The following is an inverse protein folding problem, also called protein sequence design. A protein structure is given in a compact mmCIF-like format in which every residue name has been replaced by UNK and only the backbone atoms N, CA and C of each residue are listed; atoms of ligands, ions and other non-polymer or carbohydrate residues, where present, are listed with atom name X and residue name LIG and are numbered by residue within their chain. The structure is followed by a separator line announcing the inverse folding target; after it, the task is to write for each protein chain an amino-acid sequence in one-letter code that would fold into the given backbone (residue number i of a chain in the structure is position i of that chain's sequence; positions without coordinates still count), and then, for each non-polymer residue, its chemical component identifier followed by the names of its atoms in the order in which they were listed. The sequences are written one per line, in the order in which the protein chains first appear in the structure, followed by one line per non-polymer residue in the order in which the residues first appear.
data_IF_745045637443
#
_entry.id   IF_745045637443
#
_cell.length_a   1.000
_cell.length_b   1.000
_cell.length_c   1.000
_cell.angle_alpha   90.00
_cell.angle_beta   90.00
_cell.angle_gamma   90.00
#
_symmetry.space_group_name_H-M   'P 1'
#
loop_
_entity.id
_entity.type
_entity.pdbx_description
1 polymer ?
#
# COMPACT_ATOMS: atom_id res chain seq x y z
N UNK A 1 -8.04 -64.16 -10.77
CA UNK A 1 -6.77 -63.62 -11.46
C UNK A 1 -7.12 -62.24 -11.51
N UNK A 2 -7.92 -61.35 -11.75
CA UNK A 2 -8.15 -59.76 -11.77
C UNK A 2 -7.63 -59.09 -10.64
N UNK A 3 -7.94 -59.02 -9.26
CA UNK A 3 -7.60 -58.93 -7.89
C UNK A 3 -5.90 -58.77 -7.68
N UNK A 4 -5.21 -59.81 -8.22
CA UNK A 4 -3.69 -60.03 -8.08
C UNK A 4 -2.91 -59.47 -9.25
N UNK A 5 -3.43 -59.19 -10.34
CA UNK A 5 -3.19 -58.04 -11.47
C UNK A 5 -3.10 -56.74 -10.72
N UNK A 6 -4.25 -56.27 -10.16
CA UNK A 6 -4.29 -55.10 -10.01
C UNK A 6 -3.76 -54.13 -8.57
N UNK A 7 -3.47 -55.47 -7.68
CA UNK A 7 -2.21 -55.19 -6.57
C UNK A 7 -0.83 -55.12 -7.46
N UNK A 8 -1.06 -56.11 -8.04
CA UNK A 8 0.78 -55.71 -9.09
C UNK A 8 0.65 -54.36 -9.45
N UNK A 9 0.37 -54.20 -10.64
CA UNK A 9 -0.02 -52.67 -11.20
C UNK A 9 0.23 -51.65 -10.09
N UNK A 10 -0.74 -51.40 -9.14
CA UNK A 10 -0.57 -50.65 -7.92
C UNK A 10 1.09 -50.78 -7.35
N UNK A 11 1.50 -51.62 -6.85
CA UNK A 11 2.38 -51.85 -6.69
C UNK A 11 3.69 -51.54 -7.19
N UNK A 12 3.63 -52.05 -8.32
CA UNK A 12 4.27 -51.06 -9.77
C UNK A 12 4.78 -49.55 -9.81
N UNK A 13 3.39 -48.89 -9.44
CA UNK A 13 3.39 -47.39 -9.19
C UNK A 13 3.90 -46.67 -8.60
N UNK A 14 3.80 -47.49 -7.10
CA UNK A 14 4.04 -47.29 -5.67
C UNK A 14 5.31 -47.54 -5.81
N UNK A 15 6.13 -48.04 -6.47
CA UNK A 15 7.60 -48.21 -6.61
C UNK A 15 8.54 -47.18 -7.23
N UNK A 16 7.82 -46.89 -8.56
CA UNK A 16 8.15 -45.48 -9.18
C UNK A 16 7.84 -44.33 -8.35
N UNK A 17 6.75 -43.86 -8.09
CA UNK A 17 6.75 -43.02 -7.33
C UNK A 17 7.67 -42.65 -5.83
N UNK A 18 7.66 -43.72 -5.60
CA UNK A 18 8.79 -43.72 -4.00
C UNK A 18 9.70 -43.53 -4.67
N UNK A 19 10.68 -43.86 -5.74
CA UNK A 19 12.20 -43.45 -6.48
C UNK A 19 11.87 -41.80 -6.95
N UNK A 20 11.00 -42.04 -7.73
CA UNK A 20 10.55 -40.10 -7.99
C UNK A 20 10.36 -39.91 -6.64
N UNK A 21 10.25 -39.54 -6.01
CA UNK A 21 10.20 -38.83 -4.33
C UNK A 21 11.25 -38.69 -3.78
N UNK A 22 12.29 -39.54 -3.73
CA UNK A 22 13.42 -39.93 -2.92
C UNK A 22 14.44 -39.28 -3.84
N UNK A 23 14.20 -39.53 -5.39
CA UNK A 23 15.12 -38.80 -6.22
C UNK A 23 15.09 -37.34 -6.24
N UNK A 24 13.85 -36.66 -5.93
CA UNK A 24 13.39 -34.88 -5.98
C UNK A 24 14.13 -34.87 -4.52
N UNK A 25 13.52 -35.56 -3.66
CA UNK A 25 14.09 -35.37 -2.37
C UNK A 25 15.71 -35.02 -2.24
N UNK A 26 16.68 -36.02 -2.71
CA UNK A 26 18.14 -35.83 -2.86
C UNK A 26 18.56 -34.61 -3.39
N UNK A 27 18.30 -34.21 -4.72
CA UNK A 27 18.06 -33.15 -5.18
C UNK A 27 17.80 -31.68 -4.67
N UNK A 28 16.60 -31.70 -4.47
CA UNK A 28 16.11 -30.81 -3.40
C UNK A 28 16.80 -30.11 -2.00
N UNK A 29 17.34 -31.46 -1.31
CA UNK A 29 18.19 -31.16 -0.27
C UNK A 29 19.47 -30.20 -0.24
N UNK A 30 20.09 -31.09 -1.47
CA UNK A 30 21.75 -30.50 -2.18
C UNK A 30 21.62 -29.22 -2.66
N UNK A 31 20.44 -28.94 -3.35
CA UNK A 31 20.47 -27.64 -3.93
C UNK A 31 19.80 -26.45 -2.75
N UNK A 32 18.78 -26.89 -2.16
CA UNK A 32 18.39 -25.84 -0.92
C UNK A 32 19.67 -25.18 -0.33
N UNK A 33 20.51 -25.74 0.12
CA UNK A 33 22.10 -24.84 0.84
C UNK A 33 22.13 -23.60 -0.11
N UNK A 34 22.85 -24.29 -1.35
CA UNK A 34 23.02 -23.33 -2.74
C UNK A 34 22.17 -22.63 -2.73
N UNK A 35 21.10 -22.53 -2.75
CA UNK A 35 20.07 -21.68 -3.26
C UNK A 35 20.05 -20.46 -1.83
N UNK A 36 20.11 -21.21 -1.10
CA UNK A 36 19.96 -20.34 0.76
C UNK A 36 21.28 -19.34 0.93
N UNK A 37 22.35 -19.84 0.05
CA UNK A 37 23.51 -19.22 0.12
C UNK A 37 23.41 -18.24 -1.01
N UNK A 38 23.13 -18.50 -2.22
CA UNK A 38 22.67 -17.03 -3.44
C UNK A 38 22.00 -16.53 -2.95
N UNK A 39 20.98 -16.68 -2.34
CA UNK A 39 19.75 -15.51 -1.50
C UNK A 39 20.50 -14.52 -0.83
N UNK A 40 21.51 -14.84 0.21
CA UNK A 40 21.88 -13.94 0.64
C UNK A 40 23.21 -13.23 0.29
N UNK A 41 23.74 -13.77 -0.51
CA UNK A 41 24.89 -13.09 -1.47
C UNK A 41 23.50 -12.21 -2.35
N UNK A 42 23.11 -12.30 -2.65
CA UNK A 42 22.42 -11.46 -3.84
C UNK A 42 21.49 -9.95 -3.00
N UNK A 43 21.31 -10.58 -1.14
CA UNK A 43 20.60 -9.89 -0.43
C UNK A 43 21.40 -8.52 -0.47
N UNK A 44 22.92 -9.40 -0.18
CA UNK A 44 24.19 -9.11 0.40
C UNK A 44 24.82 -7.60 -0.47
N UNK A 45 24.08 -7.65 -1.79
CA UNK A 45 24.94 -7.50 -3.16
C UNK A 45 23.49 -6.20 -3.57
N UNK A 46 22.39 -6.60 -2.80
CA UNK A 46 21.49 -5.47 -3.07
C UNK A 46 20.92 -4.34 -2.17
N UNK A 47 21.54 -4.57 -0.98
CA UNK A 47 22.07 -3.95 0.17
C UNK A 47 23.36 -2.73 -0.60
N UNK A 48 24.32 -3.50 -0.77
CA UNK A 48 25.50 -2.63 -1.34
C UNK A 48 25.10 -1.48 -2.56
N UNK A 49 24.64 -2.49 -3.33
CA UNK A 49 24.12 -1.51 -4.98
C UNK A 49 22.88 -0.48 -4.53
N UNK A 50 21.99 -0.75 -3.21
CA UNK A 50 21.58 0.35 -2.81
C UNK A 50 21.94 1.51 -1.84
N UNK A 51 23.18 1.20 -0.91
CA UNK A 51 23.96 1.82 -0.38
C UNK A 51 25.16 1.71 -0.33
N UNK A 52 25.98 2.42 -1.48
CA UNK A 52 27.24 2.14 -1.81
C UNK A 52 28.04 2.60 -0.78
N UNK A 53 27.63 3.28 -0.25
CA UNK A 53 28.72 4.36 0.56
C UNK A 53 28.33 3.91 2.33
N UNK A 54 27.94 2.73 2.49
CA UNK A 54 27.82 2.19 3.94
C UNK A 54 28.66 1.03 4.03
N UNK A 55 29.18 1.82 5.29
CA UNK A 55 30.18 0.45 5.95
C UNK A 55 29.93 -0.85 6.14
N UNK A 56 28.64 -0.80 6.74
CA UNK A 56 27.78 -1.90 7.34
C UNK A 56 26.36 -1.95 6.92
N UNK A 57 26.05 -2.85 7.27
CA UNK A 57 24.37 -3.35 7.59
C UNK A 57 23.89 -4.09 8.54
N UNK A 58 23.11 -3.38 9.56
CA UNK A 58 22.97 -3.95 10.81
C UNK A 58 21.16 -4.40 10.86
N UNK A 59 21.03 -5.63 11.28
CA UNK A 59 19.34 -5.81 11.02
C UNK A 59 18.54 -5.11 11.84
N UNK A 60 17.15 -4.49 11.28
CA UNK A 60 16.52 -3.94 12.39
C UNK A 60 14.90 -4.23 12.27
N UNK A 61 13.95 -4.51 13.29
CA UNK A 61 12.54 -4.12 13.37
C UNK A 61 11.87 -3.40 13.76
N UNK A 62 12.25 -2.08 13.44
CA UNK A 62 11.48 -1.33 13.97
C UNK A 62 10.84 -0.22 12.29
N UNK A 63 11.24 -0.70 11.47
CA UNK A 63 10.12 -0.89 10.27
C UNK A 63 9.23 -2.03 10.06
N UNK A 64 7.80 -1.88 9.76
CA UNK A 64 6.86 -2.86 9.76
C UNK A 64 5.64 -2.30 8.53
N UNK A 65 4.94 -3.06 7.89
CA UNK A 65 4.47 -3.04 6.68
C UNK A 65 2.73 -2.55 7.56
N UNK A 66 2.57 -1.75 7.40
CA UNK A 66 1.08 -1.30 7.84
C UNK A 66 -0.11 -2.02 6.82
N UNK A 67 0.38 -2.48 5.74
CA UNK A 67 -0.96 -3.12 4.55
C UNK A 67 -0.35 -4.55 4.72
N UNK A 68 -1.39 -5.45 4.92
CA UNK A 68 -1.61 -6.93 4.79
C UNK A 68 -1.34 -7.70 3.17
N UNK A 69 -1.56 -6.88 1.92
CA UNK A 69 -0.34 -7.41 1.29
C UNK A 69 0.50 -7.21 0.51
N UNK A 70 1.37 -6.59 1.74
CA UNK A 70 2.66 -6.27 1.29
C UNK A 70 3.58 -6.37 2.97
N UNK A 71 4.43 -7.36 2.49
CA UNK A 71 5.43 -8.04 3.59
C UNK A 71 6.50 -7.16 3.77
N UNK A 72 7.23 -6.94 5.03
CA UNK A 72 8.84 -6.77 4.87
C UNK A 72 9.07 -7.89 5.44
N UNK A 73 10.67 -8.40 5.08
CA UNK A 73 11.25 -9.14 5.29
C UNK A 73 12.14 -9.55 6.12
N UNK A 74 13.00 -8.51 6.18
CA UNK A 74 13.67 -7.99 6.56
C UNK A 74 14.00 -6.22 6.34
N UNK A 75 14.67 -5.61 7.51
CA UNK A 75 14.66 -4.29 7.17
C UNK A 75 16.10 -4.10 7.81
N UNK A 76 17.12 -3.27 7.48
CA UNK A 76 18.37 -3.11 7.47
C UNK A 76 18.87 -1.70 7.89
N UNK A 77 19.06 -0.98 9.02
CA UNK A 77 19.91 -0.27 9.08
C UNK A 77 21.36 0.22 8.28
N UNK A 78 21.56 1.13 7.43
CA UNK A 78 22.85 1.36 6.35
C UNK A 78 23.23 2.36 7.36
N UNK A 79 25.33 1.60 7.95
CA UNK A 79 25.85 2.35 8.82
C UNK A 79 26.96 3.03 8.13
N UNK A 80 27.10 4.40 8.40
CA UNK A 80 28.29 4.69 7.32
C UNK A 80 29.32 5.22 8.22
N UNK A 81 30.36 6.02 8.12
CA UNK A 81 31.40 6.44 8.86
C UNK A 81 31.22 7.62 9.78
N UNK A 82 29.98 8.05 9.84
CA UNK A 82 29.86 9.28 11.00
C UNK A 82 28.40 9.12 11.46
N UNK A 83 27.62 7.92 11.57
CA UNK A 83 26.46 7.77 11.77
C UNK A 83 25.23 6.74 10.99
N UNK A 84 24.12 6.40 10.76
CA UNK A 84 23.01 6.00 10.13
C UNK A 84 22.95 6.71 8.87
N UNK A 85 23.18 6.04 7.71
CA UNK A 85 22.95 6.38 6.32
C UNK A 85 21.46 7.12 5.74
N UNK A 86 20.74 5.61 6.74
CA UNK A 86 19.38 5.74 6.14
C UNK A 86 18.88 3.89 6.60
N UNK A 87 18.15 3.50 6.07
CA UNK A 87 17.39 2.08 6.11
C UNK A 87 17.22 1.62 4.79
N UNK A 88 17.79 0.45 4.74
CA UNK A 88 16.92 -0.69 3.62
C UNK A 88 15.94 -1.68 4.08
N UNK A 89 15.18 -1.60 3.28
CA UNK A 89 14.19 -2.81 3.67
C UNK A 89 13.91 -3.84 2.27
N UNK A 90 13.80 -5.64 2.74
CA UNK A 90 13.81 -6.00 1.61
C UNK A 90 11.89 -6.22 1.63
N UNK A 91 11.53 -6.30 0.61
CA UNK A 91 10.51 -6.35 0.62
C UNK A 91 9.28 -7.05 -0.21
N UNK A 92 8.22 -7.72 -0.01
CA UNK A 92 7.71 -8.89 -0.92
C UNK A 92 5.72 -7.95 -1.52
N UNK A 93 5.65 -8.19 -2.29
CA UNK A 93 3.82 -7.89 -2.53
C UNK A 93 3.70 -8.45 -3.66
N UNK A 94 2.33 -8.32 -4.34
CA UNK A 94 1.73 -9.11 -5.51
C UNK A 94 2.31 -8.19 -6.59
N UNK A 95 2.12 -8.93 -7.35
CA UNK A 95 2.59 -8.30 -9.00
C UNK A 95 1.75 -9.22 -9.81
N UNK A 96 2.01 -8.77 -11.44
CA UNK A 96 1.37 -9.57 -12.38
C UNK A 96 1.09 -10.88 -12.32
N UNK A 97 2.52 -11.51 -12.32
CA UNK A 97 2.47 -13.24 -12.15
C UNK A 97 2.71 -13.75 -11.31
N UNK A 98 3.12 -13.21 -10.52
CA UNK A 98 3.42 -13.68 -9.17
C UNK A 98 3.85 -12.30 -7.96
N UNK A 99 4.12 -13.39 -6.76
CA UNK A 99 4.92 -12.19 -5.61
C UNK A 99 6.44 -11.82 -6.46
N UNK A 100 6.61 -9.92 -5.93
CA UNK A 100 8.04 -9.67 -6.68
C UNK A 100 8.51 -9.23 -5.48
N UNK A 101 9.89 -9.10 -4.92
CA UNK A 101 10.74 -9.34 -3.85
C UNK A 101 11.98 -7.95 -4.33
N UNK A 102 11.81 -7.06 -3.53
CA UNK A 102 12.53 -5.95 -3.82
C UNK A 102 13.57 -5.40 -2.62
N UNK A 103 14.63 -4.65 -2.36
CA UNK A 103 15.35 -4.36 -1.94
C UNK A 103 14.98 -2.53 -2.34
N UNK A 104 14.47 -1.72 -1.09
CA UNK A 104 14.32 -0.30 -1.32
C UNK A 104 15.04 0.28 -0.64
N UNK A 105 16.26 1.29 -0.83
CA UNK A 105 16.74 2.13 0.16
C UNK A 105 16.12 3.38 0.54
N UNK A 106 16.19 3.90 1.57
CA UNK A 106 16.26 5.33 2.17
C UNK A 106 16.82 6.07 3.31
N UNK A 107 17.48 7.30 2.16
CA UNK A 107 18.01 8.04 3.19
C UNK A 107 17.85 8.61 4.43
N UNK A 108 18.46 9.02 5.39
CA UNK A 108 17.98 9.87 6.49
C UNK A 108 17.48 11.45 5.70
N UNK A 109 17.54 11.49 4.68
CA UNK A 109 17.23 13.24 4.51
C UNK A 109 15.52 12.62 3.74
N UNK A 110 14.67 11.25 3.64
CA UNK A 110 13.96 11.01 2.87
C UNK A 110 14.07 11.01 1.36
N UNK A 111 15.54 10.96 0.87
CA UNK A 111 15.70 10.38 -0.73
C UNK A 111 15.76 9.04 -0.50
N UNK A 112 14.63 8.51 -1.59
CA UNK A 112 15.03 7.03 -2.23
C UNK A 112 17.09 7.14 -2.95
N UNK A 113 17.59 6.16 -1.83
CA UNK A 113 19.19 5.92 -2.34
C UNK A 113 18.94 5.12 -3.98
N UNK A 114 18.09 3.91 -3.36
CA UNK A 114 18.28 2.91 -4.69
C UNK A 114 17.01 2.05 -4.59
N UNK A 115 16.69 1.35 -5.84
CA UNK A 115 15.73 0.43 -5.37
C UNK A 115 16.37 -0.75 -5.73
N UNK A 116 16.26 -2.29 -5.80
CA UNK A 116 16.96 -3.41 -6.83
C UNK A 116 15.75 -4.47 -6.64
N UNK A 117 15.53 -5.01 -7.99
CA UNK A 117 14.59 -5.99 -7.50
C UNK A 117 15.40 -7.43 -7.42
N UNK A 118 15.32 -7.81 -6.74
CA UNK A 118 16.05 -9.40 -6.53
C UNK A 118 15.35 -10.96 -6.72
N UNK A 119 13.57 -10.84 -7.29
CA UNK A 119 13.03 -11.98 -7.40
C UNK A 119 11.52 -11.06 -8.28
N UNK A 120 11.47 -11.44 -9.25
CA UNK A 120 10.14 -11.26 -10.45
C UNK A 120 9.52 -12.31 -10.94
N UNK A 121 8.14 -12.85 -10.47
CA UNK A 121 7.33 -13.87 -11.31
C UNK A 121 6.94 -13.06 -12.53
N UNK A 122 7.15 -12.16 -13.09
CA UNK A 122 5.66 -11.72 -14.08
C UNK A 122 6.93 -12.21 -15.34
N UNK A 123 6.01 -12.19 -16.38
CA UNK A 123 6.24 -12.64 -17.64
C UNK A 123 7.32 -12.10 -18.28
N UNK A 124 8.50 -13.45 -18.68
CA UNK A 124 9.46 -12.94 -19.36
C UNK A 124 9.69 -12.05 -20.80
N UNK A 125 10.38 -10.75 -20.89
CA UNK A 125 10.74 -10.23 -22.16
C UNK A 125 9.11 -9.36 -21.65
N UNK A 126 8.58 -8.97 -20.55
CA UNK A 126 7.58 -7.75 -20.17
C UNK A 126 7.76 -7.39 -18.99
N UNK A 127 6.60 -8.03 -18.32
CA UNK A 127 7.57 -6.82 -16.03
C UNK A 127 8.35 -7.90 -15.93
N UNK A 128 9.23 -9.10 -16.29
CA UNK A 128 10.25 -9.20 -15.95
C UNK A 128 11.49 -8.40 -16.13
N UNK A 129 11.53 -7.39 -17.16
CA UNK A 129 12.21 -6.50 -17.72
C UNK A 129 12.56 -5.47 -16.33
N UNK A 130 11.88 -4.90 -15.36
CA UNK A 130 12.42 -4.70 -14.09
C UNK A 130 13.37 -5.10 -13.51
N UNK A 131 14.06 -6.19 -14.16
CA UNK A 131 15.07 -6.81 -13.40
C UNK A 131 16.05 -6.76 -13.85
N UNK A 132 16.06 -6.44 -15.31
CA UNK A 132 16.91 -6.35 -16.15
C UNK A 132 17.69 -4.87 -16.31
N UNK A 133 19.15 -4.96 -15.72
CA UNK A 133 19.71 -4.15 -15.87
C UNK A 133 20.25 -3.94 -17.88
N UNK A 134 20.04 -3.89 -18.09
CA UNK A 134 20.09 -3.71 -20.08
C UNK A 134 18.80 -3.31 -20.73
N UNK A 135 17.84 -3.71 -20.10
CA UNK A 135 16.42 -2.64 -20.41
C UNK A 135 16.46 -1.61 -19.70
N UNK A 136 16.31 -0.34 -20.23
CA UNK A 136 16.34 1.24 -20.34
C UNK A 136 15.04 1.24 -20.80
N UNK A 137 14.25 2.04 -19.51
CA UNK A 137 12.65 2.65 -19.44
C UNK A 137 13.00 3.92 -20.70
N UNK A 138 14.03 4.89 -20.50
CA UNK A 138 14.53 5.90 -21.13
C UNK A 138 16.02 5.45 -21.37
N UNK A 139 15.85 5.20 -22.86
CA UNK A 139 17.05 5.07 -23.57
C UNK A 139 18.30 6.09 -24.16
N UNK A 140 17.99 7.23 -23.85
CA UNK A 140 18.76 8.36 -24.14
C UNK A 140 19.37 8.80 -22.45
N UNK A 141 18.98 8.42 -21.66
CA UNK A 141 19.87 8.36 -20.10
C UNK A 141 20.16 7.20 -19.75
N UNK A 142 19.81 6.48 -20.36
CA UNK A 142 19.99 4.86 -19.96
C UNK A 142 19.51 4.19 -18.52
N UNK A 143 18.94 5.09 -18.30
CA UNK A 143 18.02 5.23 -17.02
C UNK A 143 17.16 3.51 -17.04
N UNK A 144 17.28 2.33 -16.00
CA UNK A 144 16.54 1.65 -15.83
C UNK A 144 15.42 1.39 -15.26
N UNK A 145 14.39 0.63 -15.04
CA UNK A 145 13.22 0.99 -14.38
C UNK A 145 13.24 1.04 -12.62
N UNK A 146 14.42 0.84 -11.87
CA UNK A 146 14.64 0.92 -10.82
C UNK A 146 15.38 2.24 -10.64
N UNK A 147 16.27 2.27 -11.04
CA UNK A 147 16.99 3.57 -11.45
C UNK A 147 16.45 4.65 -11.53
N UNK A 148 15.03 4.68 -11.54
CA UNK A 148 14.75 6.33 -11.96
C UNK A 148 14.31 6.60 -10.93
N UNK A 149 14.15 5.69 -9.15
CA UNK A 149 13.57 6.29 -8.19
C UNK A 149 14.71 6.71 -7.41
N UNK A 150 16.26 6.27 -8.07
CA UNK A 150 17.16 6.60 -7.39
C UNK A 150 17.55 8.02 -7.26
N UNK A 151 17.57 8.81 -6.32
CA UNK A 151 17.50 10.39 -5.98
C UNK A 151 15.91 11.11 -6.05
N UNK A 152 14.59 10.79 -6.11
CA UNK A 152 14.03 11.18 -5.72
C UNK A 152 13.63 11.01 -4.28
N UNK A 153 12.83 12.18 -3.83
CA UNK A 153 12.45 12.28 -2.56
C UNK A 153 11.07 11.48 -2.20
N UNK A 154 10.32 11.13 -1.08
CA UNK A 154 9.14 10.26 -0.87
C UNK A 154 8.43 11.65 -0.88
N UNK A 155 8.39 12.66 -0.95
CA UNK A 155 7.86 13.88 -1.22
C UNK A 155 7.60 14.07 -2.63
N UNK A 156 8.00 13.54 -3.30
CA UNK A 156 7.64 13.37 -4.94
C UNK A 156 6.35 12.84 -5.54
N UNK A 157 6.03 13.40 -6.88
CA UNK A 157 4.81 12.43 -6.89
C UNK A 157 5.44 11.04 -7.56
N UNK A 158 4.69 9.98 -7.30
CA UNK A 158 5.20 8.48 -7.52
C UNK A 158 4.04 7.41 -8.65
N UNK A 159 3.77 8.50 -9.61
CA UNK A 159 2.48 8.09 -10.48
C UNK A 159 3.10 7.45 -11.68
N UNK A 160 2.74 6.19 -12.01
CA UNK A 160 3.02 5.75 -12.97
C UNK A 160 2.53 6.37 -14.21
N UNK A 161 3.12 6.90 -15.71
CA UNK A 161 3.06 7.05 -16.74
C UNK A 161 2.86 8.78 -16.17
N UNK A 162 2.97 8.94 -14.82
CA UNK A 162 3.06 10.81 -15.04
C UNK A 162 4.45 11.43 -14.57
N UNK A 163 4.80 10.44 -13.17
CA UNK A 163 6.48 10.85 -12.76
C UNK A 163 7.43 9.88 -12.63
N UNK A 164 6.76 8.26 -13.26
CA UNK A 164 7.12 7.07 -12.76
C UNK A 164 7.09 6.56 -14.50
N UNK A 165 8.41 6.52 -15.59
CA UNK A 165 7.78 5.90 -16.52
C UNK A 165 7.83 4.51 -16.46
N UNK A 166 6.71 3.99 -17.15
CA UNK A 166 6.30 2.72 -16.85
C UNK A 166 6.94 1.48 -18.18
N UNK A 167 7.38 0.38 -17.70
CA UNK A 167 8.10 -0.73 -18.24
C UNK A 167 7.01 -0.85 -19.84
N UNK A 168 7.21 -1.05 -20.83
CA UNK A 168 6.31 -1.19 -22.23
C UNK A 168 5.58 -2.39 -21.88
N UNK A 169 4.12 -2.32 -22.14
CA UNK A 169 2.80 -3.40 -21.74
C UNK A 169 2.89 -3.89 -21.05
N UNK A 170 3.60 -3.55 -19.52
CA UNK A 170 3.68 -4.03 -18.56
C UNK A 170 3.55 -3.00 -17.17
N UNK A 171 2.76 -2.19 -17.43
CA UNK A 171 1.79 -1.22 -16.79
C UNK A 171 1.67 -1.35 -15.37
N UNK A 172 1.20 -3.19 -15.04
CA UNK A 172 0.66 -3.71 -13.77
C UNK A 172 1.99 -3.51 -12.93
N UNK A 173 2.95 -4.42 -13.57
CA UNK A 173 4.54 -4.61 -13.01
C UNK A 173 4.80 -2.63 -12.62
N UNK A 174 5.13 -2.51 -12.99
CA UNK A 174 5.42 -0.68 -13.38
C UNK A 174 4.84 -0.50 -11.48
N UNK A 175 3.67 -0.87 -11.66
CA UNK A 175 2.50 0.36 -10.93
C UNK A 175 2.91 -0.80 -9.65
N UNK A 176 2.91 -1.74 -9.31
CA UNK A 176 2.82 -2.86 -8.16
C UNK A 176 5.06 -2.52 -7.88
N UNK A 177 5.74 -2.61 -8.24
CA UNK A 177 7.05 -2.07 -8.05
C UNK A 177 6.70 -0.26 -6.84
N UNK A 178 5.92 0.09 -8.09
CA UNK A 178 6.12 1.69 -7.65
C UNK A 178 5.14 1.83 -6.24
N UNK A 179 4.37 0.93 -6.32
CA UNK A 179 3.73 0.76 -4.89
C UNK A 179 4.36 0.59 -3.48
N UNK A 180 4.89 -0.30 -3.91
CA UNK A 180 6.23 -1.29 -2.95
C UNK A 180 7.17 0.19 -1.97
N UNK A 181 7.65 0.77 -3.20
CA UNK A 181 8.67 1.80 -3.16
C UNK A 181 7.74 2.47 -2.43
N UNK A 182 6.76 3.17 -2.51
CA UNK A 182 5.99 4.56 -1.56
C UNK A 182 5.71 3.78 -0.27
N UNK A 183 5.33 2.20 -0.38
CA UNK A 183 4.69 1.81 0.82
C UNK A 183 6.12 1.26 2.21
N UNK A 184 7.49 1.20 1.51
CA UNK A 184 8.65 1.38 2.37
C UNK A 184 8.88 2.70 2.69
N UNK A 185 9.04 3.40 1.32
CA UNK A 185 9.48 5.22 1.82
C UNK A 185 8.30 5.61 2.70
N UNK A 186 7.09 5.25 2.90
CA UNK A 186 6.55 5.83 3.94
C UNK A 186 6.57 5.27 5.36
N UNK A 187 7.01 4.32 5.35
CA UNK A 187 7.24 3.10 6.63
C UNK A 187 8.59 3.50 7.15
N UNK A 188 9.61 3.99 6.27
CA UNK A 188 10.83 4.16 6.91
C UNK A 188 10.84 5.57 7.17
N UNK A 189 10.47 6.73 6.71
CA UNK A 189 10.01 7.73 6.80
C UNK A 189 9.54 8.03 8.00
N UNK A 190 8.64 6.95 9.11
CA UNK A 190 8.13 7.07 10.13
C UNK A 190 9.10 6.63 11.33
N UNK A 191 9.95 5.98 11.20
CA UNK A 191 10.92 5.43 11.70
C UNK A 191 12.00 6.24 11.91
N UNK A 192 12.60 6.83 11.07
CA UNK A 192 13.54 8.21 10.66
C UNK A 192 12.88 9.72 10.93
N UNK A 193 12.19 9.59 11.20
CA UNK A 193 11.62 11.09 11.98
C UNK A 193 12.08 11.90 11.03
N UNK A 194 11.49 11.54 9.48
CA UNK A 194 11.74 12.53 8.44
C UNK A 194 10.70 13.44 7.99
N UNK A 195 9.39 13.56 8.89
CA UNK A 195 8.15 14.22 8.96
C UNK A 195 8.22 15.28 8.71
N UNK A 196 8.61 16.31 8.07
CA UNK A 196 8.01 17.35 7.35
C UNK A 196 6.80 17.15 6.28
N UNK A 197 5.73 17.24 7.41
CA UNK A 197 4.47 17.44 6.73
C UNK A 197 4.11 17.09 5.20
N UNK A 198 4.19 15.42 5.18
CA UNK A 198 3.00 15.13 3.72
C UNK A 198 2.30 13.76 5.06
N UNK A 199 1.02 13.65 4.82
CA UNK A 199 0.44 13.58 5.81
C UNK A 199 0.49 12.54 6.70
N UNK A 200 1.18 12.36 7.55
CA UNK A 200 1.30 11.26 8.79
C UNK A 200 -0.44 10.47 8.63
N UNK A 201 -0.24 9.27 9.43
CA UNK A 201 -1.41 8.96 10.26
C UNK A 201 -1.90 9.32 11.15
N UNK A 202 -0.81 10.34 11.84
CA UNK A 202 -1.02 10.91 12.76
C UNK A 202 -1.87 12.61 12.41
N UNK A 203 -2.46 12.31 10.98
CA UNK A 203 -3.30 13.69 10.67
C UNK A 203 -4.59 12.73 10.15
N UNK A 204 -4.43 11.35 10.32
CA UNK A 204 -6.12 10.87 10.16
C UNK A 204 -6.44 10.36 11.29
N UNK A 205 -7.56 10.88 11.83
CA UNK A 205 -7.94 11.38 12.91
C UNK A 205 -9.15 12.51 12.85
N UNK A 206 -10.68 11.97 13.78
CA UNK A 206 -11.52 13.17 13.80
C UNK A 206 -10.98 13.94 13.74
N UNK A 207 -10.32 14.80 14.89
CA UNK A 207 -9.98 15.90 14.53
C UNK A 207 -9.28 17.14 13.22
N UNK A 208 -8.88 15.72 11.97
CA UNK A 208 -8.28 16.35 11.12
C UNK A 208 -9.33 16.51 10.10
N UNK A 209 -11.15 16.17 10.54
CA UNK A 209 -11.61 15.94 9.53
C UNK A 209 -12.90 17.41 10.48
N UNK A 210 -12.29 17.60 11.68
CA UNK A 210 -13.14 18.88 12.36
C UNK A 210 -12.26 20.03 12.76
N UNK A 211 -12.03 20.36 11.94
CA UNK A 211 -10.70 21.63 12.31
C UNK A 211 -11.04 22.55 13.19
N UNK A 212 -12.40 22.93 13.77
CA UNK A 212 -13.08 24.03 14.09
C UNK A 212 -13.27 23.48 15.96
N UNK A 213 -12.87 21.86 16.16
CA UNK A 213 -13.53 21.34 17.23
C UNK A 213 -11.90 21.23 18.59
N UNK A 214 -12.28 22.12 19.47
CA UNK A 214 -11.27 22.30 20.27
C UNK A 214 -10.95 20.63 21.22
N UNK A 215 -12.41 19.83 21.21
CA UNK A 215 -12.15 18.98 21.61
C UNK A 215 -12.70 18.12 20.98
N UNK A 216 -12.34 16.51 20.53
CA UNK A 216 -12.81 15.45 20.05
C UNK A 216 -13.40 14.54 21.12
N UNK A 217 -14.41 13.56 21.14
CA UNK A 217 -14.98 12.99 22.43
C UNK A 217 -15.46 11.52 21.10
N UNK A 218 -14.83 10.15 21.17
CA UNK A 218 -15.76 9.61 20.52
C UNK A 218 -17.23 8.91 21.20
N UNK A 219 -18.25 9.40 20.56
CA UNK A 219 -19.51 8.93 21.09
C UNK A 219 -19.46 7.14 21.24
N UNK A 220 -20.48 7.05 22.89
CA UNK A 220 -20.82 5.40 23.22
C UNK A 220 -21.63 4.87 22.27
N UNK A 221 -22.28 6.07 21.51
CA UNK A 221 -23.37 5.19 20.12
C UNK A 221 -23.04 5.59 19.04
N UNK A 222 -22.70 4.68 18.06
CA UNK A 222 -21.99 4.65 16.33
C UNK A 222 -23.29 4.69 15.69
N UNK A 223 -22.88 5.75 15.00
CA UNK A 223 -24.34 6.20 13.78
C UNK A 223 -24.51 4.93 13.39
N UNK A 224 -25.85 4.69 12.69
CA UNK A 224 -26.68 3.50 11.56
C UNK A 224 -26.17 4.19 10.39
N UNK A 225 -25.65 3.74 9.25
CA UNK A 225 -26.15 4.11 8.06
C UNK A 225 -27.16 3.03 7.88
N UNK A 226 -28.62 3.81 7.02
CA UNK A 226 -29.72 2.91 5.94
C UNK A 226 -28.65 2.83 4.89
N UNK A 227 -27.93 2.35 4.51
CA UNK A 227 -27.35 2.42 2.88
C UNK A 227 -26.83 0.95 3.20
N UNK A 228 -27.27 -0.44 2.73
CA UNK A 228 -26.81 -1.91 2.62
C UNK A 228 -25.54 -1.39 1.86
N UNK A 229 -24.74 -2.25 3.06
CA UNK A 229 -23.39 -3.02 2.94
C UNK A 229 -22.05 -1.70 3.14
N UNK A 230 -23.08 -0.25 4.16
CA UNK A 230 -21.79 0.12 4.76
C UNK A 230 -21.59 0.23 6.10
N UNK A 231 -20.69 0.00 6.63
CA UNK A 231 -20.15 -0.26 8.37
C UNK A 231 -20.02 0.84 8.85
N UNK A 232 -20.00 1.26 9.69
CA UNK A 232 -19.73 2.79 10.60
C UNK A 232 -19.09 1.91 11.28
N UNK A 233 -17.94 1.99 12.11
CA UNK A 233 -16.89 1.40 13.16
C UNK A 233 -17.02 2.38 14.28
N UNK A 234 -16.33 4.08 13.47
CA UNK A 234 -16.73 4.26 15.35
C UNK A 234 -17.54 5.90 14.19
N UNK A 235 -17.72 6.32 15.89
CA UNK A 235 -18.08 8.16 15.49
C UNK A 235 -17.99 8.48 16.85
N UNK A 236 -17.38 9.74 16.42
CA UNK A 236 -16.63 11.28 17.70
C UNK A 236 -17.52 12.31 17.12
N UNK A 237 -17.31 12.96 18.36
CA UNK A 237 -18.00 14.19 18.10
C UNK A 237 -17.18 15.08 18.70
N UNK A 238 -17.16 16.35 17.77
CA UNK A 238 -16.65 17.59 18.12
C UNK A 238 -16.77 18.85 18.95
N UNK A 239 -16.19 19.37 19.79
CA UNK A 239 -16.84 20.34 20.72
C UNK A 239 -15.95 21.39 20.68
N UNK A 240 -16.98 22.53 20.67
CA UNK A 240 -15.45 23.96 20.68
C UNK A 240 -16.49 24.97 21.97
N UNK A 241 -15.63 25.36 23.01
CA UNK A 241 -16.14 25.76 24.59
C UNK A 241 -17.22 24.84 24.74
N UNK A 242 -17.64 23.63 24.65
CA UNK A 242 -18.65 23.08 25.60
C UNK A 242 -19.72 22.80 24.45
N UNK A 243 -19.81 23.56 23.15
CA UNK A 243 -20.67 23.37 22.36
C UNK A 243 -20.65 22.55 21.09
N UNK A 244 -21.46 21.70 20.85
CA UNK A 244 -20.96 20.39 19.77
C UNK A 244 -20.83 21.70 18.20
N UNK A 245 -19.81 21.45 17.15
CA UNK A 245 -19.53 22.22 16.71
C UNK A 245 -19.58 21.29 14.65
N UNK A 246 -19.56 19.79 15.44
CA UNK A 246 -19.58 18.65 14.32
C UNK A 246 -18.93 17.29 14.95
N UNK A 247 -19.41 16.29 13.87
CA UNK A 247 -19.28 15.30 14.23
C UNK A 247 -18.91 14.65 13.08
N UNK A 248 -17.78 13.49 13.57
CA UNK A 248 -17.51 12.77 12.32
C UNK A 248 -17.29 10.96 13.18
N UNK A 249 -17.37 10.37 11.36
CA UNK A 249 -17.50 8.78 11.69
C UNK A 249 -16.23 8.37 10.83
N UNK A 250 -16.05 7.12 11.25
CA UNK A 250 -15.22 6.17 10.20
C UNK A 250 -16.15 4.92 10.17
N UNK A 251 -16.32 5.15 8.56
CA UNK A 251 -17.60 3.94 7.91
C UNK A 251 -16.37 3.30 6.91
N UNK A 252 -16.55 2.12 6.70
CA UNK A 252 -16.06 0.78 5.66
C UNK A 252 -17.02 0.45 4.85
N UNK A 253 -17.32 0.50 3.82
CA UNK A 253 -17.50 -0.59 2.76
C UNK A 253 -16.95 -1.21 1.51
N UNK A 254 -17.68 -2.25 0.80
CA UNK A 254 -17.46 -2.60 -0.06
C UNK A 254 -17.12 -1.79 -1.40
N UNK A 255 -16.40 -2.35 -2.10
CA UNK A 255 -15.81 -0.89 -3.49
C UNK A 255 -16.12 -1.97 -4.58
N UNK A 256 -14.82 -1.71 -5.30
CA UNK A 256 -15.25 -2.44 -6.74
C UNK A 256 -14.62 -4.08 -6.45
N UNK A 257 -13.88 -4.44 -5.58
CA UNK A 257 -13.03 -5.48 -5.51
C UNK A 257 -12.71 -6.01 -4.49
N UNK A 258 -12.28 -4.56 -3.70
CA UNK A 258 -12.07 -4.24 -2.35
C UNK A 258 -12.86 -3.54 -1.44
N UNK A 259 -12.68 -3.40 -0.21
CA UNK A 259 -13.37 -2.60 0.58
C UNK A 259 -12.55 -1.24 0.91
N UNK A 260 -13.21 0.04 0.78
CA UNK A 260 -12.91 1.34 0.90
C UNK A 260 -12.96 1.57 3.10
N UNK A 261 -11.98 2.34 3.72
CA UNK A 261 -12.57 3.00 4.66
C UNK A 261 -12.28 4.18 4.58
N UNK A 262 -13.26 4.97 4.86
CA UNK A 262 -13.47 6.73 5.10
C UNK A 262 -13.58 7.26 6.44
N UNK A 263 -12.95 8.40 6.62
CA UNK A 263 -13.73 9.44 7.70
C UNK A 263 -13.59 10.39 7.60
N UNK A 264 -15.11 10.78 7.76
CA UNK A 264 -15.99 11.81 7.25
C UNK A 264 -16.36 12.96 8.09
N UNK A 265 -15.74 14.28 8.47
CA UNK A 265 -16.30 15.17 9.18
C UNK A 265 -17.82 16.16 8.59
N UNK A 266 -18.60 16.61 9.28
CA UNK A 266 -19.56 17.06 9.24
C UNK A 266 -19.80 18.30 10.35
N UNK A 267 -20.49 19.25 9.97
CA UNK A 267 -21.01 20.43 10.85
C UNK A 267 -22.70 20.18 11.42
N UNK A 268 -23.01 20.79 12.53
CA UNK A 268 -24.31 20.93 12.82
C UNK A 268 -25.35 21.24 11.78
N UNK A 269 -25.02 21.94 10.56
CA UNK A 269 -25.28 22.13 9.57
C UNK A 269 -25.63 21.28 8.04
N UNK A 270 -25.03 20.33 8.33
CA UNK A 270 -25.20 19.00 7.58
C UNK A 270 -23.88 19.77 6.15
N UNK A 271 -22.93 20.75 6.99
CA UNK A 271 -22.11 20.80 5.50
C UNK A 271 -20.82 19.65 5.92
N UNK A 272 -20.10 19.21 5.00
CA UNK A 272 -18.80 18.31 5.03
C UNK A 272 -17.66 19.23 5.39
N UNK A 273 -17.08 19.26 6.32
CA UNK A 273 -15.88 19.90 7.18
C UNK A 273 -14.48 19.22 6.07
N UNK A 274 -14.33 17.87 6.23
CA UNK A 274 -13.57 17.28 5.60
C UNK A 274 -13.66 15.70 5.95
N UNK A 275 -13.42 15.33 4.55
CA UNK A 275 -13.38 14.02 3.93
C UNK A 275 -11.41 13.32 4.14
N UNK A 276 -11.78 11.97 4.57
CA UNK A 276 -10.17 11.24 4.51
C UNK A 276 -10.23 10.06 3.59
N UNK A 277 -9.90 9.67 3.15
CA UNK A 277 -9.86 8.31 2.55
C UNK A 277 -8.50 7.55 3.28
N UNK A 278 -8.83 6.66 4.41
CA UNK A 278 -7.94 6.00 5.32
C UNK A 278 -7.16 4.82 4.53
N UNK A 279 -8.00 4.33 3.86
CA UNK A 279 -8.16 2.67 3.40
C UNK A 279 -8.35 2.45 2.19
N UNK A 280 -7.93 2.09 1.04
CA UNK A 280 -8.47 1.42 -0.16
C UNK A 280 -8.05 0.29 -0.72
N UNK A 281 -8.35 -1.02 -0.49
CA UNK A 281 -8.19 -1.99 -0.89
C UNK A 281 -8.43 -3.01 -2.26
N UNK A 282 -8.92 -2.04 -3.03
CA UNK A 282 -9.59 -2.59 -4.30
C UNK A 282 -8.58 -2.53 -5.28
N UNK A 283 -8.45 -3.20 -5.99
CA UNK A 283 -7.34 -3.34 -7.57
C UNK A 283 -7.35 -2.18 -7.94
N UNK A 284 -6.01 -1.41 -8.12
CA UNK A 284 -5.84 -0.43 -8.57
C UNK A 284 -6.75 0.96 -8.21
N UNK A 285 -6.81 0.50 -6.93
CA UNK A 285 -7.78 1.92 -6.11
C UNK A 285 -7.00 3.00 -4.90
N UNK A 286 -5.62 2.65 -5.37
CA UNK A 286 -4.48 3.36 -4.34
C UNK A 286 -4.39 4.93 -4.68
N UNK A 287 -4.79 5.02 -5.80
CA UNK A 287 -4.92 6.17 -6.23
C UNK A 287 -6.12 7.72 -5.34
N UNK A 288 -7.34 7.10 -5.23
CA UNK A 288 -8.05 7.32 -4.67
C UNK A 288 -7.68 7.58 -2.74
N UNK A 289 -6.33 7.34 -2.74
CA UNK A 289 -5.61 7.89 -1.30
C UNK A 289 -5.41 9.51 -1.41
N UNK A 290 -5.01 9.65 -2.16
CA UNK A 290 -4.64 10.81 -2.60
C UNK A 290 -5.10 12.32 -1.80
N UNK A 291 -4.73 13.01 -1.52
CA UNK A 291 -5.54 14.22 -0.18
C UNK A 291 -6.38 15.01 -1.07
N UNK A 292 -5.95 15.09 -2.54
CA UNK A 292 -6.58 16.38 -3.93
C UNK A 292 -8.16 15.46 -4.10
N UNK A 293 -8.29 14.58 -4.37
CA UNK A 293 -9.64 13.29 -4.04
C UNK A 293 -10.36 14.11 -2.96
N UNK A 294 -10.06 13.52 -1.88
CA UNK A 294 -10.91 13.79 -0.43
C UNK A 294 -11.15 15.31 -0.31
N UNK A 295 -10.17 15.80 -1.16
CA UNK A 295 -10.24 17.80 -0.66
C UNK A 295 -11.50 18.16 -1.30
N UNK A 296 -12.07 17.45 -3.15
CA UNK A 296 -13.12 17.85 -3.14
C UNK A 296 -14.78 18.00 -2.56
N UNK A 297 -14.73 17.15 -1.47
CA UNK A 297 -15.83 16.89 -0.45
C UNK A 297 -16.03 17.61 0.33
N UNK A 298 -15.14 18.97 0.56
CA UNK A 298 -14.88 19.60 1.82
C UNK A 298 -15.62 20.85 1.16
N UNK A 299 -17.02 20.86 2.11
CA UNK A 299 -17.59 22.39 1.98
C UNK A 299 -18.53 21.96 1.27
N UNK A 300 -19.27 20.86 0.43
CA UNK A 300 -19.92 20.22 -0.02
C UNK A 300 -21.32 20.05 1.22
N UNK A 301 -22.73 20.04 0.71
CA UNK A 301 -23.52 19.26 1.73
C UNK A 301 -24.15 18.25 1.80
N UNK A 302 -24.36 17.34 3.01
CA UNK A 302 -25.06 15.89 2.48
C UNK A 302 -26.57 16.00 2.28
N UNK A 303 -26.82 15.17 1.48
CA UNK A 303 -27.44 14.96 0.87
C UNK A 303 -27.57 15.38 -0.37
N UNK A 304 -26.48 16.19 -0.82
CA UNK A 304 -26.03 16.73 -2.20
C UNK A 304 -26.19 15.62 -3.21
N UNK A 305 -26.30 15.67 -4.43
CA UNK A 305 -25.81 14.92 -5.54
C UNK A 305 -24.37 15.09 -5.70
N UNK A 306 -23.86 14.39 -4.82
CA UNK A 306 -22.45 13.44 -4.79
C UNK A 306 -21.83 12.63 -5.81
N UNK A 307 -22.12 12.94 -6.91
CA UNK A 307 -21.85 11.88 -8.35
C UNK A 307 -20.13 11.99 -8.99
N UNK A 308 -19.84 11.14 -9.55
CA UNK A 308 -18.21 11.06 -9.77
C UNK A 308 -18.70 11.13 -11.50
N UNK A 309 -18.04 12.57 -11.79
CA UNK A 309 -17.73 12.48 -13.38
C UNK A 309 -18.96 14.19 -13.42
N UNK A 310 -19.42 14.34 -12.52
CA UNK A 310 -20.61 15.44 -12.36
C UNK A 310 -20.14 16.65 -11.76
N UNK A 311 -19.92 15.91 -10.36
CA UNK A 311 -19.56 17.30 -9.33
C UNK A 311 -18.14 16.73 -8.49
N UNK A 312 -17.84 15.78 -8.91
CA UNK A 312 -16.80 14.72 -8.36
C UNK A 312 -15.83 14.51 -9.29
N UNK A 313 -14.70 14.62 -9.42
CA UNK A 313 -13.52 13.93 -10.54
C UNK A 313 -13.49 12.38 -10.16
N UNK A 314 -13.30 12.09 -11.47
CA UNK A 314 -12.91 10.62 -10.84
C UNK A 314 -11.14 10.46 -11.05
N UNK A 315 -10.75 9.93 -10.17
CA UNK A 315 -9.46 9.49 -10.44
C UNK A 315 -8.69 8.19 -11.08
N UNK A 316 -7.48 9.24 -12.24
CA UNK A 316 -7.62 8.37 -13.38
C UNK A 316 -7.18 6.47 -13.02
N UNK A 317 -7.56 5.86 -14.26
CA UNK A 317 -7.49 4.53 -12.93
C UNK A 317 -8.35 4.05 -11.80
N UNK A 318 -8.84 4.38 -11.53
CA UNK A 318 -9.53 4.41 -9.95
C UNK A 318 -10.92 4.70 -10.42
N UNK A 319 -11.57 4.70 -11.58
CA UNK A 319 -13.25 4.94 -11.85
C UNK A 319 -14.04 4.30 -10.97
N UNK A 320 -14.02 2.96 -10.79
CA UNK A 320 -15.02 2.07 -9.91
C UNK A 320 -14.68 2.57 -8.61
N UNK A 321 -13.54 2.72 -8.04
CA UNK A 321 -13.09 2.64 -6.43
C UNK A 321 -13.60 4.20 -6.29
N UNK A 322 -13.36 5.33 -7.20
CA UNK A 322 -13.43 6.51 -6.81
C UNK A 322 -15.26 6.77 -6.69
N UNK A 323 -15.94 6.00 -7.65
CA UNK A 323 -17.94 5.56 -7.26
C UNK A 323 -17.92 5.70 -6.09
N UNK A 324 -17.21 4.21 -6.07
CA UNK A 324 -17.37 3.50 -4.39
C UNK A 324 -17.19 4.34 -2.82
N UNK A 325 -15.58 4.96 -3.60
CA UNK A 325 -15.33 5.78 -2.16
C UNK A 325 -16.87 7.18 -2.03
N UNK A 326 -16.47 7.82 -2.85
CA UNK A 326 -18.10 9.08 -3.55
C UNK A 326 -19.27 8.77 -2.80
N UNK A 327 -19.80 7.31 -3.04
CA UNK A 327 -20.66 6.76 -2.53
C UNK A 327 -20.88 6.32 -0.67
N UNK A 328 -19.87 6.24 -0.39
CA UNK A 328 -19.54 5.31 1.15
C UNK A 328 -19.43 6.86 1.98
N UNK A 329 -18.80 7.64 1.40
CA UNK A 329 -18.69 9.53 2.10
C UNK A 329 -20.00 9.78 1.97
N UNK A 330 -20.86 9.91 0.97
CA UNK A 330 -22.59 10.52 0.78
C UNK A 330 -23.11 9.65 1.92
N UNK A 331 -22.66 8.53 1.92
CA UNK A 331 -24.25 7.19 2.79
C UNK A 331 -23.62 7.88 4.33
N UNK A 332 -22.10 8.31 4.99
CA UNK A 332 -22.05 8.86 6.07
C UNK A 332 -22.06 9.90 6.13
N UNK A 333 -22.11 10.77 5.46
CA UNK A 333 -22.28 11.82 5.82
C UNK A 333 -24.29 12.32 6.27
N UNK A 334 -24.96 11.72 5.23
CA UNK A 334 -25.98 11.84 5.92
C UNK A 334 -26.64 10.50 6.65
N UNK A 335 -25.58 9.63 7.23
CA UNK A 335 -26.02 9.56 8.25
C UNK A 335 -25.54 9.81 9.80
N UNK A 336 -24.81 11.13 9.92
CA UNK A 336 -23.74 11.65 10.92
C UNK A 336 -24.84 13.19 10.65
N UNK A 337 -25.53 13.48 9.61
CA UNK A 337 -26.53 14.62 9.81
C UNK A 337 -27.93 13.88 10.67
N UNK A 338 -28.23 12.87 10.11
CA UNK A 338 -29.76 12.17 10.98
C UNK A 338 -28.99 11.67 12.25
N UNK A 339 -28.34 11.29 13.07
CA UNK A 339 -27.41 11.39 14.16
C UNK A 339 -27.30 12.37 14.92
N UNK A 340 -26.85 13.66 14.44
CA UNK A 340 -26.59 14.91 14.90
C UNK A 340 -28.50 15.91 15.40
N UNK A 341 -29.33 15.19 14.14
CA UNK A 341 -30.26 16.11 14.52
C UNK A 341 -31.40 14.85 15.41
N UNK A 342 -31.41 13.77 15.48
CA UNK A 342 -31.86 13.01 16.15
C UNK A 342 -31.51 13.08 18.36
N UNK A 343 -29.88 13.84 17.66
CA UNK A 343 -30.02 14.24 19.29
C UNK A 343 -29.23 12.88 20.15
N UNK A 344 -29.25 12.24 19.32
CA UNK A 344 -27.98 10.59 19.54
C UNK A 344 -26.61 10.85 19.96
N UNK A 345 -26.34 11.57 19.81
CA UNK A 345 -24.23 11.95 19.78
C UNK A 345 -24.03 13.04 20.97
#
# INVERSE_FOLDING_TARGET
MKRRQMIKLGLILAVYTIVGCVGLAFVYNSTSKTIAQRQEADLQAGLREVFPKATGFTPTDTVKSTNPNIVFDAAYTADGPSGSLGIAVKVHGPSYGGPTTLIVGVSTDGTITGVKVLENKDTPGLGANAESSTYYVDKATKTTFPGQFAGKKLTDGFVVKKDVIAITSATITSRSITNLVQVVGKAASEVLGIGGSSPSPSSQGPSAVLPSADTVRTSSKAATSSVPGVSILETSVGTKAGTIVGASAKAKAKSYDGEVTVLVGVSTDGTILGVQILECTDSQGSPILAPEFAQQFAGKKAGAPLEVGTNIDAVSGATFSSRGATALVKATADALVKALAGGGL
#
